data_IF_235155831647
#
_entry.id   IF_235155831647
#
_cell.length_a   1.000
_cell.length_b   1.000
_cell.length_c   1.000
_cell.angle_alpha   90.00
_cell.angle_beta   90.00
_cell.angle_gamma   90.00
#
_symmetry.space_group_name_H-M   'P 1'
#
loop_
_entity.id
_entity.type
_entity.pdbx_description
1 polymer ?
#
# COMPACT_ATOMS: atom_id res chain seq x y z
N UNK A 1 21.86 -50.18 12.80
CA UNK A 1 20.69 -49.53 12.51
C UNK A 1 20.41 -48.09 13.39
N UNK A 2 21.01 -48.04 14.33
CA UNK A 2 21.24 -46.70 15.94
C UNK A 2 22.06 -45.67 15.24
N UNK A 3 22.82 -46.11 14.11
CA UNK A 3 24.07 -44.72 13.78
C UNK A 3 22.98 -44.18 12.76
N UNK A 4 22.25 -44.36 11.79
CA UNK A 4 21.54 -43.67 10.56
C UNK A 4 20.75 -43.43 11.77
N UNK A 5 19.78 -43.70 12.35
CA UNK A 5 18.90 -42.91 13.41
C UNK A 5 19.46 -41.31 14.29
N UNK A 6 20.73 -41.94 14.55
CA UNK A 6 21.83 -40.49 15.33
C UNK A 6 21.60 -39.47 13.87
N UNK A 7 22.32 -39.89 13.07
CA UNK A 7 22.69 -39.12 11.81
C UNK A 7 21.53 -38.51 11.28
N UNK A 8 20.28 -39.13 11.10
CA UNK A 8 18.97 -38.54 11.23
C UNK A 8 18.40 -37.37 12.30
N UNK A 9 18.45 -37.43 13.52
CA UNK A 9 18.71 -36.75 14.32
C UNK A 9 19.02 -35.46 14.97
N UNK A 10 20.49 -35.47 14.09
CA UNK A 10 21.37 -34.11 14.38
C UNK A 10 21.00 -33.73 12.64
N UNK A 11 20.82 -34.20 12.09
CA UNK A 11 20.43 -33.52 10.81
C UNK A 11 19.35 -32.71 10.62
N UNK A 12 17.95 -33.40 11.24
CA UNK A 12 17.01 -32.32 11.98
C UNK A 12 17.12 -31.54 12.82
N UNK A 13 18.25 -31.81 13.50
CA UNK A 13 17.89 -30.87 14.92
C UNK A 13 19.15 -29.51 13.87
N UNK A 14 19.76 -30.14 13.00
CA UNK A 14 20.83 -28.76 12.48
C UNK A 14 19.46 -27.96 11.87
N UNK A 15 18.71 -28.32 10.92
CA UNK A 15 17.69 -27.63 9.96
C UNK A 15 16.65 -26.85 10.88
N UNK A 16 16.07 -27.31 12.21
CA UNK A 16 15.78 -26.76 13.11
C UNK A 16 16.50 -25.58 13.49
N UNK A 17 17.49 -25.50 13.86
CA UNK A 17 18.75 -24.34 14.46
C UNK A 17 18.89 -23.54 12.95
N UNK A 18 19.17 -23.59 12.04
CA UNK A 18 18.59 -22.78 10.74
C UNK A 18 18.09 -21.80 10.54
N UNK A 19 16.71 -22.88 10.31
CA UNK A 19 15.33 -22.24 10.54
C UNK A 19 15.09 -21.14 11.52
N UNK A 20 15.36 -21.72 13.02
CA UNK A 20 15.37 -20.78 14.33
C UNK A 20 16.01 -19.86 14.10
N UNK A 21 17.33 -19.47 13.64
CA UNK A 21 18.06 -18.32 13.67
C UNK A 21 17.81 -17.22 12.03
N UNK A 22 16.97 -18.04 11.28
CA UNK A 22 16.27 -17.53 9.70
C UNK A 22 15.07 -16.81 10.33
N UNK A 23 13.81 -16.97 11.13
CA UNK A 23 13.27 -16.32 11.92
C UNK A 23 13.63 -15.45 12.81
N UNK A 24 14.75 -15.03 13.73
CA UNK A 24 14.96 -14.31 14.17
C UNK A 24 15.49 -13.20 13.73
N UNK A 25 16.16 -13.59 12.58
CA UNK A 25 16.63 -12.70 11.70
C UNK A 25 15.55 -11.54 10.77
N UNK A 26 14.29 -12.15 10.67
CA UNK A 26 13.05 -12.00 9.87
C UNK A 26 12.43 -10.96 10.77
N UNK A 27 12.56 -11.51 11.82
CA UNK A 27 11.80 -10.77 13.35
C UNK A 27 12.38 -9.44 13.30
N UNK A 28 14.01 -9.52 13.09
CA UNK A 28 14.90 -8.34 13.57
C UNK A 28 14.72 -7.50 12.03
N UNK A 29 14.26 -7.92 11.02
CA UNK A 29 14.14 -6.93 9.96
C UNK A 29 12.87 -6.24 9.97
N UNK A 30 11.78 -7.29 10.62
CA UNK A 30 10.41 -6.61 10.94
C UNK A 30 10.64 -5.13 11.64
N UNK A 31 11.23 -5.59 13.24
CA UNK A 31 11.27 -4.51 14.21
C UNK A 31 11.96 -3.16 13.83
N UNK A 32 12.83 -3.14 12.93
CA UNK A 32 13.73 -2.48 11.98
C UNK A 32 12.46 -1.56 10.83
N UNK A 33 11.78 -2.31 10.27
CA UNK A 33 10.79 -1.66 9.19
C UNK A 33 9.44 -0.59 9.91
N UNK A 34 9.35 -1.62 11.73
CA UNK A 34 8.14 -0.92 12.05
C UNK A 34 8.73 0.35 12.70
N UNK A 35 9.95 0.23 12.82
CA UNK A 35 10.60 1.49 13.66
C UNK A 35 11.09 2.62 12.39
N UNK A 36 11.45 2.43 11.25
CA UNK A 36 11.46 3.28 10.20
C UNK A 36 9.71 3.73 10.26
N UNK A 37 8.56 2.98 10.18
CA UNK A 37 7.54 3.66 9.93
C UNK A 37 7.01 4.62 11.09
N UNK A 38 7.28 4.14 12.30
CA UNK A 38 7.16 5.19 13.46
C UNK A 38 7.70 6.44 13.44
N UNK A 39 9.01 6.23 13.04
CA UNK A 39 9.97 7.34 12.65
C UNK A 39 9.58 8.30 11.24
N UNK A 40 8.83 7.84 10.40
CA UNK A 40 8.05 8.52 9.17
C UNK A 40 6.84 9.17 9.81
N UNK A 41 5.86 8.72 10.60
CA UNK A 41 4.62 9.05 11.70
C UNK A 41 5.16 10.08 12.67
N UNK A 42 6.40 9.79 12.90
CA UNK A 42 6.87 11.03 14.47
C UNK A 42 7.75 11.82 13.58
N UNK A 43 7.99 11.89 12.69
CA UNK A 43 8.99 13.18 11.91
C UNK A 43 7.44 14.11 11.71
N UNK A 44 8.03 15.16 12.39
CA UNK A 44 7.14 16.46 11.98
C UNK A 44 7.19 16.89 10.56
N UNK A 45 6.41 16.18 9.63
CA UNK A 45 6.34 16.96 7.94
C UNK A 45 5.98 18.08 8.00
N UNK A 46 7.36 19.35 8.34
CA UNK A 46 6.56 20.29 7.65
C UNK A 46 5.32 20.53 6.81
N UNK A 47 4.41 20.56 7.75
CA UNK A 47 2.55 20.75 7.04
C UNK A 47 2.55 19.70 5.90
N UNK A 48 2.29 18.59 6.76
CA UNK A 48 1.23 17.72 6.42
C UNK A 48 -0.05 17.67 6.21
N UNK A 49 -0.39 18.95 5.29
CA UNK A 49 -1.71 18.78 4.42
C UNK A 49 -0.94 18.02 3.53
N UNK A 50 -1.24 16.66 3.69
CA UNK A 50 -1.64 15.55 2.57
C UNK A 50 -2.03 16.20 1.34
N UNK A 51 -1.80 15.84 0.06
CA UNK A 51 -2.16 16.67 -1.22
C UNK A 51 -3.86 16.31 -1.27
N UNK A 52 -4.00 17.70 -1.23
CA UNK A 52 -5.53 18.29 -0.51
C UNK A 52 -6.37 18.08 -2.06
N UNK A 53 -6.99 16.62 -2.02
CA UNK A 53 -7.66 16.06 -2.75
C UNK A 53 -8.51 16.81 -3.82
N UNK A 54 -9.15 17.79 -2.41
CA UNK A 54 -10.77 18.21 -2.88
C UNK A 54 -10.06 19.70 -2.31
N UNK A 55 -10.71 20.91 -3.26
CA UNK A 55 -11.09 22.31 -3.66
C UNK A 55 -12.25 23.08 -2.34
N UNK A 56 -11.68 23.58 -1.47
CA UNK A 56 -13.37 23.60 -0.16
C UNK A 56 -14.70 23.96 -1.66
N UNK A 57 -14.59 24.34 -2.23
CA UNK A 57 -15.93 24.23 -3.56
C UNK A 57 -16.43 22.69 -3.78
N UNK A 58 -15.69 22.03 -3.13
CA UNK A 58 -16.01 20.78 -3.55
C UNK A 58 -15.47 19.60 -4.74
N UNK A 59 -14.82 20.77 -5.54
CA UNK A 59 -14.18 19.99 -6.85
C UNK A 59 -12.90 19.19 -6.38
N UNK A 60 -12.34 18.49 -7.46
CA UNK A 60 -11.36 17.66 -7.38
C UNK A 60 -10.21 18.59 -7.70
N UNK A 61 -9.14 18.97 -7.24
CA UNK A 61 -7.46 19.49 -7.24
C UNK A 61 -7.25 18.44 -8.22
N UNK A 62 -6.03 19.01 -9.17
CA UNK A 62 -5.33 18.21 -9.81
C UNK A 62 -4.86 17.36 -9.44
N UNK A 63 -4.14 17.29 -8.32
CA UNK A 63 -3.89 15.61 -7.46
C UNK A 63 -4.84 14.90 -7.92
N UNK A 64 -5.89 15.47 -6.98
CA UNK A 64 -7.65 14.46 -7.14
C UNK A 64 -7.94 13.74 -8.29
N UNK A 65 -7.75 14.59 -9.19
CA UNK A 65 -8.28 14.19 -10.48
C UNK A 65 -7.18 12.69 -10.78
N UNK A 66 -5.59 13.40 -10.67
CA UNK A 66 -4.46 12.03 -10.88
C UNK A 66 -5.00 10.69 -9.83
N UNK A 67 -5.39 11.13 -9.18
CA UNK A 67 -5.74 10.37 -8.04
C UNK A 67 -7.00 9.05 -8.10
N UNK A 68 -7.54 10.16 -8.77
CA UNK A 68 -8.45 9.04 -9.61
C UNK A 68 -8.96 8.80 -10.54
N UNK A 69 -7.87 8.99 -11.39
CA UNK A 69 -7.65 8.53 -12.78
C UNK A 69 -7.17 7.13 -12.57
N UNK A 70 -5.87 7.22 -11.84
CA UNK A 70 -4.70 5.87 -11.17
C UNK A 70 -5.89 4.64 -10.54
N UNK A 71 -6.78 5.12 -10.10
CA UNK A 71 -7.57 4.64 -8.95
C UNK A 71 -8.47 3.63 -10.07
N UNK A 72 -9.17 4.32 -11.26
CA UNK A 72 -9.90 4.43 -12.24
C UNK A 72 -8.61 2.91 -12.88
N UNK A 73 -7.95 3.23 -13.57
CA UNK A 73 -6.82 2.43 -14.07
C UNK A 73 -6.21 1.14 -13.72
N UNK A 74 -6.31 0.79 -11.78
CA UNK A 74 -6.00 -0.07 -11.01
C UNK A 74 -7.08 -0.85 -10.90
N UNK A 75 -8.29 -0.47 -11.81
CA UNK A 75 -9.63 -1.33 -11.65
C UNK A 75 -10.78 -1.18 -10.02
N UNK A 76 -10.29 -0.03 -9.46
CA UNK A 76 -10.65 0.36 -8.07
C UNK A 76 -12.20 0.78 -8.66
N UNK A 77 -13.30 0.09 -7.34
CA UNK A 77 -14.23 0.94 -7.37
C UNK A 77 -14.63 2.00 -7.21
N UNK A 78 -16.04 2.71 -7.38
CA UNK A 78 -15.72 4.15 -7.31
C UNK A 78 -15.74 4.55 -5.71
N UNK A 79 -16.77 3.73 -5.07
CA UNK A 79 -16.12 3.32 -3.69
C UNK A 79 -15.45 3.34 -3.14
N UNK A 80 -14.13 2.29 -3.26
CA UNK A 80 -12.98 2.13 -2.71
C UNK A 80 -12.28 3.48 -3.09
N UNK A 81 -12.11 4.65 -4.10
CA UNK A 81 -11.56 5.55 -4.46
C UNK A 81 -12.28 6.26 -3.69
N UNK A 82 -13.27 6.75 -3.27
CA UNK A 82 -13.78 7.90 -2.72
C UNK A 82 -13.62 7.83 -1.29
N UNK A 83 -13.81 6.63 -1.03
CA UNK A 83 -13.67 6.13 0.78
C UNK A 83 -11.58 6.62 1.10
N UNK A 84 -10.79 6.47 -0.01
CA UNK A 84 -9.25 6.60 -0.02
C UNK A 84 -9.52 8.24 -0.35
N UNK A 85 -9.79 8.89 -0.97
CA UNK A 85 -9.16 10.17 -1.39
C UNK A 85 -10.16 11.17 -0.16
N UNK A 86 -11.17 10.90 0.70
CA UNK A 86 -11.83 11.39 1.12
C UNK A 86 -12.75 12.35 0.58
N UNK A 87 -13.57 11.79 -0.75
CA UNK A 87 -13.97 12.67 -2.04
C UNK A 87 -15.24 11.93 -2.25
N UNK A 88 -16.39 13.13 -2.33
CA UNK A 88 -18.00 12.66 -3.07
C UNK A 88 -17.37 11.57 -4.12
N UNK A 89 -18.45 10.90 -3.86
CA UNK A 89 -18.43 9.72 -5.50
C UNK A 89 -19.16 10.28 -6.22
N UNK A 90 -19.71 11.59 -6.13
CA UNK A 90 -20.20 12.63 -7.33
C UNK A 90 -19.18 13.28 -7.86
N UNK A 91 -18.14 13.28 -7.14
CA UNK A 91 -17.08 14.05 -7.87
C UNK A 91 -16.17 13.42 -8.95
N UNK A 92 -15.85 11.69 -8.38
CA UNK A 92 -15.28 10.51 -9.16
C UNK A 92 -16.14 10.12 -10.63
N UNK A 93 -17.28 10.18 -10.04
CA UNK A 93 -18.54 9.62 -11.07
C UNK A 93 -18.35 10.69 -12.18
N UNK A 94 -18.62 12.32 -12.07
CA UNK A 94 -18.04 13.30 -13.05
C UNK A 94 -16.70 13.14 -13.78
N UNK A 95 -15.72 12.88 -12.81
CA UNK A 95 -14.39 12.52 -13.64
C UNK A 95 -14.07 11.37 -14.36
N UNK A 96 -14.89 10.01 -14.47
CA UNK A 96 -15.32 9.07 -15.28
C UNK A 96 -15.59 9.56 -16.35
N UNK A 97 -17.00 10.19 -16.45
CA UNK A 97 -17.58 10.61 -17.61
C UNK A 97 -17.19 11.53 -18.21
N UNK A 98 -16.57 12.55 -18.15
CA UNK A 98 -15.78 13.71 -18.61
C UNK A 98 -14.18 13.16 -19.50
N UNK A 99 -13.67 11.83 -18.90
CA UNK A 99 -12.88 11.13 -19.40
C UNK A 99 -13.31 10.27 -20.58
N UNK A 100 -14.31 9.52 -20.10
CA UNK A 100 -15.15 8.99 -21.26
C UNK A 100 -15.59 9.52 -22.84
N UNK A 101 -16.15 11.21 -22.31
CA UNK A 101 -16.19 11.50 -23.41
C UNK A 101 -14.95 12.67 -23.96
N UNK A 102 -13.87 12.70 -23.02
CA UNK A 102 -12.76 12.73 -24.18
C UNK A 102 -12.04 11.32 -24.70
N UNK A 103 -11.64 10.52 -24.54
CA UNK A 103 -11.63 9.30 -25.29
C UNK A 103 -12.81 9.27 -26.58
N UNK A 104 -13.81 9.13 -26.46
CA UNK A 104 -14.43 9.46 -27.27
C UNK A 104 -14.64 10.12 -28.64
N UNK A 105 -13.84 11.67 -28.83
CA UNK A 105 -13.58 12.36 -29.32
C UNK A 105 -11.84 12.31 -29.99
N UNK A 106 -11.66 11.35 -29.52
CA UNK A 106 -9.82 11.07 -29.80
C UNK A 106 -9.63 9.39 -30.74
N UNK A 107 -11.22 9.54 -30.99
CA UNK A 107 -10.97 8.12 -32.15
C UNK A 107 -12.14 8.82 -33.23
#
# INVERSE_FOLDING_TARGET
MSQTLIAGLKATATELQTAGKAMTSAAERLELLAAALEKEIASPVAGDAGPVYKKPNGRLTEAGAAAVDAGLAAGMTLTAIAKNLDVHISAISKRKKAKDKLGEKSS
#
